data_IF_488299419410
#
_entry.id   IF_488299419410
#
_cell.length_a   1.000
_cell.length_b   1.000
_cell.length_c   1.000
_cell.angle_alpha   90.00
_cell.angle_beta   90.00
_cell.angle_gamma   90.00
#
_symmetry.space_group_name_H-M   'P 1'
#
loop_
_entity.id
_entity.type
_entity.pdbx_description
1 polymer ?
#
# COMPACT_ATOMS: atom_id res chain seq x y z
N UNK A 1 -17.51 14.75 -13.85
CA UNK A 1 -17.96 13.38 -13.40
C UNK A 1 -18.68 13.04 -12.43
N UNK A 2 -19.58 12.00 -12.39
CA UNK A 2 -20.38 11.76 -10.97
C UNK A 2 -19.29 10.63 -10.15
N UNK A 3 -19.47 10.93 -9.12
CA UNK A 3 -18.94 10.05 -8.55
C UNK A 3 -19.97 9.05 -8.26
N UNK A 4 -19.51 7.80 -8.13
CA UNK A 4 -20.92 6.71 -7.82
C UNK A 4 -20.13 6.27 -5.95
N UNK A 5 -21.31 5.29 -5.21
CA UNK A 5 -20.84 4.73 -3.94
C UNK A 5 -21.24 5.54 -2.86
N UNK A 6 -21.30 5.07 -1.87
CA UNK A 6 -21.57 5.25 -0.57
C UNK A 6 -20.96 6.63 0.19
N UNK A 7 -21.02 7.66 1.12
CA UNK A 7 -20.38 8.36 1.37
C UNK A 7 -20.88 8.74 3.02
N UNK A 8 -20.24 9.22 3.79
CA UNK A 8 -21.18 9.23 5.08
C UNK A 8 -21.09 10.51 5.01
N UNK A 9 -22.45 11.31 5.72
CA UNK A 9 -21.84 12.87 5.86
C UNK A 9 -21.04 13.29 5.83
N UNK A 10 -19.98 12.58 7.03
CA UNK A 10 -19.47 13.26 7.64
C UNK A 10 -18.01 13.54 6.85
N UNK A 11 -18.19 12.88 5.91
CA UNK A 11 -16.53 12.75 5.12
C UNK A 11 -17.13 13.26 3.29
N UNK A 12 -18.19 14.10 3.50
CA UNK A 12 -18.52 14.93 2.26
C UNK A 12 -17.58 15.22 1.57
N UNK A 13 -16.49 16.38 2.31
CA UNK A 13 -15.60 16.20 1.65
C UNK A 13 -14.96 15.72 0.65
N UNK A 14 -14.61 14.69 0.75
CA UNK A 14 -13.69 13.70 0.41
C UNK A 14 -14.27 13.08 -1.14
N UNK A 15 -15.76 12.92 -0.90
CA UNK A 15 -16.38 13.01 -2.43
C UNK A 15 -16.37 13.74 -3.16
N UNK A 16 -16.25 15.17 -2.50
CA UNK A 16 -16.46 16.95 -3.25
C UNK A 16 -15.00 16.89 -4.18
N UNK A 17 -14.34 16.52 -2.90
CA UNK A 17 -12.42 16.45 -3.82
C UNK A 17 -12.33 15.96 -4.92
N UNK A 18 -12.74 14.27 -4.38
CA UNK A 18 -12.51 13.42 -6.00
C UNK A 18 -13.32 14.00 -7.05
N UNK A 19 -14.25 14.32 -6.69
CA UNK A 19 -15.69 14.93 -7.82
C UNK A 19 -14.59 15.84 -8.53
N UNK A 20 -14.11 16.95 -7.78
CA UNK A 20 -13.25 18.53 -8.50
C UNK A 20 -11.90 17.93 -9.16
N UNK A 21 -11.55 16.54 -8.59
CA UNK A 21 -9.96 16.01 -8.90
C UNK A 21 -10.28 15.47 -10.60
N UNK A 22 -11.21 15.00 -10.06
CA UNK A 22 -11.70 14.18 -11.38
C UNK A 22 -12.26 15.12 -13.00
N UNK A 23 -12.77 16.28 -12.35
CA UNK A 23 -13.38 17.52 -13.43
C UNK A 23 -12.48 18.42 -13.68
N UNK A 24 -11.08 18.28 -13.01
CA UNK A 24 -9.83 19.52 -13.21
C UNK A 24 -9.36 18.54 -14.31
N UNK A 25 -8.85 17.20 -14.50
CA UNK A 25 -8.33 15.80 -15.23
C UNK A 25 -6.98 15.76 -14.70
N UNK A 26 -6.79 16.31 -13.21
CA UNK A 26 -6.11 15.72 -12.54
C UNK A 26 -5.71 14.56 -12.11
N UNK A 27 -6.81 14.02 -12.10
CA UNK A 27 -7.00 12.10 -11.56
C UNK A 27 -7.68 11.75 -12.77
N UNK A 28 -7.68 10.78 -13.59
CA UNK A 28 -7.91 10.21 -14.70
C UNK A 28 -9.08 9.32 -13.94
N UNK A 29 -9.25 8.11 -13.15
CA UNK A 29 -10.12 7.43 -12.31
C UNK A 29 -9.39 7.47 -10.86
N UNK A 30 -10.46 7.00 -9.77
CA UNK A 30 -10.22 6.70 -8.64
C UNK A 30 -11.01 5.96 -7.60
N UNK A 31 -10.85 5.59 -6.55
CA UNK A 31 -11.45 4.41 -5.59
C UNK A 31 -10.80 4.87 -4.16
N UNK A 32 -12.18 5.05 -3.75
CA UNK A 32 -11.64 5.63 -1.77
C UNK A 32 -12.72 5.28 -0.92
N UNK A 33 -11.79 3.61 -0.27
CA UNK A 33 -12.55 3.30 0.90
C UNK A 33 -11.47 3.76 2.20
N UNK A 34 -12.80 3.87 3.03
CA UNK A 34 -12.44 4.11 4.87
C UNK A 34 -13.54 3.35 5.30
N UNK A 35 -12.23 2.26 6.38
CA UNK A 35 -13.14 1.90 7.28
C UNK A 35 -13.20 1.67 8.43
N UNK A 36 -14.19 2.28 9.49
CA UNK A 36 -14.24 2.79 10.31
C UNK A 36 -15.03 1.35 11.67
N UNK A 37 -14.35 1.07 12.48
CA UNK A 37 -14.82 -0.66 13.60
C UNK A 37 -15.91 -1.45 12.79
N UNK A 38 -15.09 -1.96 11.39
CA UNK A 38 -15.37 -2.33 10.20
C UNK A 38 -16.54 -2.27 9.89
N UNK A 39 -16.70 -0.73 9.68
CA UNK A 39 -17.75 -0.32 8.54
C UNK A 39 -17.26 0.43 7.65
N UNK A 40 -17.63 0.22 6.56
CA UNK A 40 -17.10 0.99 5.11
C UNK A 40 -18.49 2.44 5.52
N UNK A 41 -17.08 3.34 6.22
CA UNK A 41 -17.79 4.71 5.90
C UNK A 41 -18.08 5.00 4.76
N UNK A 42 -16.88 5.27 4.27
CA UNK A 42 -16.88 5.89 2.54
C UNK A 42 -16.51 4.64 1.46
N UNK A 43 -17.13 4.45 0.51
CA UNK A 43 -16.41 3.50 -0.17
C UNK A 43 -17.47 4.20 -1.51
N UNK A 44 -16.70 5.10 -2.27
CA UNK A 44 -17.04 5.73 -3.92
C UNK A 44 -15.72 5.52 -4.89
N UNK A 45 -16.15 5.84 -5.66
CA UNK A 45 -15.22 4.92 -6.79
C UNK A 45 -16.27 6.69 -8.14
N UNK A 46 -14.66 6.88 -9.27
CA UNK A 46 -15.43 7.55 -10.32
C UNK A 46 -14.19 7.15 -11.45
N UNK A 47 -14.66 8.28 -12.49
CA UNK A 47 -13.72 8.59 -13.21
C UNK A 47 -14.04 7.27 -14.37
N UNK A 48 -12.37 7.16 -15.12
CA UNK A 48 -12.17 6.16 -16.15
C UNK A 48 -10.52 5.17 -15.74
N UNK A 49 -10.75 4.04 -16.18
CA UNK A 49 -10.16 2.93 -16.01
C UNK A 49 -8.65 3.40 -17.26
N UNK A 50 -9.05 3.77 -17.86
CA UNK A 50 -8.26 4.14 -19.45
C UNK A 50 -7.96 5.81 -19.61
N UNK A 51 -6.65 5.58 -19.85
CA UNK A 51 -6.26 6.92 -20.71
C UNK A 51 -7.32 7.51 -21.55
N UNK A 52 -7.78 6.76 -22.54
CA UNK A 52 -8.83 6.91 -23.85
C UNK A 52 -10.16 6.85 -23.25
N UNK A 53 -10.40 7.18 -22.24
CA UNK A 53 -11.63 7.56 -21.54
C UNK A 53 -12.64 6.20 -22.24
N UNK A 54 -12.62 5.17 -22.54
CA UNK A 54 -13.32 4.03 -23.32
C UNK A 54 -14.07 3.08 -22.02
N UNK A 55 -13.12 2.98 -20.53
CA UNK A 55 -13.48 2.38 -19.95
C UNK A 55 -13.83 3.26 -18.76
N UNK A 56 -15.00 3.09 -18.05
CA UNK A 56 -15.75 3.87 -17.15
C UNK A 56 -14.72 3.06 -15.83
N UNK A 57 -14.41 4.24 -15.00
CA UNK A 57 -14.14 2.76 -13.59
C UNK A 57 -15.62 2.38 -12.41
N UNK A 58 -15.79 1.31 -12.54
CA UNK A 58 -16.68 0.38 -11.52
C UNK A 58 -15.96 0.09 -10.34
N UNK A 59 -17.14 -0.21 -9.08
CA UNK A 59 -16.85 -0.09 -7.87
C UNK A 59 -15.18 -1.84 -8.11
N UNK A 60 -15.27 -2.41 -8.99
CA UNK A 60 -14.29 -3.77 -8.98
C UNK A 60 -13.19 -3.35 -10.29
N UNK A 61 -13.14 -2.20 -10.00
CA UNK A 61 -11.85 -1.78 -11.13
C UNK A 61 -10.48 -2.03 -10.09
N UNK A 62 -9.59 -2.70 -11.16
CA UNK A 62 -8.06 -2.99 -10.56
C UNK A 62 -7.40 -2.50 -11.08
N UNK A 63 -6.35 -1.82 -10.65
CA UNK A 63 -5.10 -1.03 -11.08
C UNK A 63 -3.97 -1.78 -10.09
N UNK A 64 -2.78 -0.79 -10.45
CA UNK A 64 -1.54 -1.45 -10.44
C UNK A 64 -1.19 -0.58 -8.93
N UNK A 65 -0.97 -1.24 -7.56
CA UNK A 65 -0.65 -0.45 -7.15
C UNK A 65 0.79 0.23 -6.18
N UNK A 66 1.47 -0.47 -7.34
CA UNK A 66 2.90 0.02 -7.44
C UNK A 66 3.29 -0.11 -5.76
N UNK A 67 4.28 0.95 -5.00
CA UNK A 67 5.12 0.74 -3.93
C UNK A 67 4.14 0.38 -2.89
N UNK A 68 2.74 1.11 -2.89
CA UNK A 68 1.46 0.26 -2.17
C UNK A 68 1.31 -1.02 -1.77
N UNK A 69 1.96 -2.00 -2.63
CA UNK A 69 1.98 -3.41 -2.44
C UNK A 69 3.40 -3.99 -1.30
N UNK A 70 4.04 -2.88 -0.83
CA UNK A 70 4.80 -2.96 0.73
C UNK A 70 4.12 -3.21 1.51
N UNK A 71 3.03 -2.52 1.64
CA UNK A 71 1.65 -3.11 2.90
C UNK A 71 1.13 -4.07 2.93
N UNK A 72 0.77 -4.50 1.57
CA UNK A 72 0.16 -5.91 1.74
C UNK A 72 1.60 -6.56 2.21
N UNK A 73 2.81 -6.57 1.57
CA UNK A 73 4.12 -7.84 2.15
C UNK A 73 4.17 -7.43 3.69
N UNK A 74 4.12 -6.67 3.96
CA UNK A 74 4.16 -6.17 5.17
C UNK A 74 3.15 -6.86 6.71
N UNK A 75 1.98 -6.84 5.60
CA UNK A 75 0.50 -7.58 6.58
C UNK A 75 0.79 -8.95 6.65
N UNK A 76 1.22 -9.49 5.20
CA UNK A 76 1.37 -11.19 5.26
C UNK A 76 2.74 -11.52 6.10
N UNK A 77 3.38 -10.74 6.29
CA UNK A 77 4.41 -10.97 7.32
C UNK A 77 3.73 -11.18 8.77
N UNK A 78 3.25 -9.92 9.27
CA UNK A 78 2.49 -9.80 10.43
C UNK A 78 1.74 -11.51 10.65
N UNK A 79 0.83 -11.57 9.60
CA UNK A 79 0.03 -13.10 9.75
C UNK A 79 0.81 -14.46 9.74
N UNK A 80 2.12 -14.04 9.32
CA UNK A 80 3.02 -15.22 9.43
C UNK A 80 3.52 -15.63 11.13
N UNK A 81 4.00 -13.87 11.64
CA UNK A 81 4.43 -14.17 13.24
C UNK A 81 2.82 -14.17 14.10
N UNK A 82 2.24 -13.99 13.85
CA UNK A 82 0.68 -13.81 14.26
C UNK A 82 0.32 -15.53 14.47
N UNK A 83 1.11 -16.46 13.53
CA UNK A 83 0.78 -17.91 13.56
C UNK A 83 1.99 -18.57 14.19
N UNK A 84 3.05 -17.76 14.75
CA UNK A 84 3.97 -18.36 15.24
C UNK A 84 5.03 -19.35 13.80
N UNK A 85 4.78 -18.86 13.01
CA UNK A 85 5.93 -19.36 11.70
C UNK A 85 7.26 -18.42 11.58
N UNK A 86 6.74 -16.72 11.68
CA UNK A 86 8.18 -15.88 11.65
C UNK A 86 8.15 -15.34 13.07
N UNK A 87 9.25 -15.24 13.16
CA UNK A 87 10.07 -14.29 14.53
C UNK A 87 11.00 -12.94 14.04
N UNK A 88 10.24 -12.35 14.34
CA UNK A 88 10.24 -10.78 13.79
C UNK A 88 12.20 -10.64 14.25
N UNK A 89 12.44 -11.14 15.53
CA UNK A 89 13.74 -10.58 16.00
C UNK A 89 14.58 -11.98 15.78
N UNK A 90 14.08 -12.87 14.76
CA UNK A 90 15.01 -13.35 14.25
C UNK A 90 16.39 -13.21 13.57
N UNK A 91 17.18 -13.69 12.88
CA UNK A 91 18.42 -13.41 11.45
C UNK A 91 17.78 -13.71 10.01
N UNK A 92 17.67 -12.97 9.54
CA UNK A 92 17.27 -13.90 7.88
C UNK A 92 17.30 -14.77 7.51
N UNK A 93 18.97 -15.27 8.05
CA UNK A 93 19.44 -16.95 7.78
C UNK A 93 18.54 -17.56 8.22
N UNK A 94 17.83 -17.56 9.32
CA UNK A 94 17.16 -18.80 9.99
C UNK A 94 15.98 -18.80 8.89
N UNK A 95 15.53 -18.28 7.98
CA UNK A 95 14.81 -18.98 6.95
C UNK A 95 15.01 -18.67 5.68
N UNK A 96 15.96 -17.91 5.37
CA UNK A 96 16.59 -18.11 3.83
C UNK A 96 17.99 -18.19 4.03
N UNK A 97 18.34 -19.37 3.64
CA UNK A 97 20.16 -19.96 3.95
C UNK A 97 21.18 -19.51 3.64
N UNK A 98 20.65 -18.71 1.77
CA UNK A 98 21.56 -18.14 0.81
C UNK A 98 22.00 -16.88 1.44
N UNK A 99 21.30 -16.06 2.32
CA UNK A 99 21.59 -14.50 3.15
C UNK A 99 22.72 -14.85 4.06
N UNK A 100 23.45 -16.53 4.17
CA UNK A 100 24.52 -16.67 5.34
C UNK A 100 25.91 -16.07 3.66
N UNK A 101 25.56 -16.50 2.26
CA UNK A 101 26.44 -16.57 1.88
C UNK A 101 27.07 -15.30 1.41
N UNK A 102 26.04 -14.13 1.33
CA UNK A 102 26.67 -12.97 1.11
C UNK A 102 27.13 -11.94 2.16
N UNK A 103 27.26 -12.93 3.25
CA UNK A 103 27.24 -11.99 4.77
C UNK A 103 29.21 -12.12 4.54
N UNK A 104 29.37 -13.19 4.69
CA UNK A 104 30.42 -13.69 4.37
C UNK A 104 31.83 -13.02 3.35
N UNK A 105 31.61 -12.30 2.17
CA UNK A 105 32.28 -11.22 1.52
C UNK A 105 32.68 -9.78 1.38
N UNK A 106 32.37 -9.66 3.13
CA UNK A 106 32.41 -8.55 3.77
C UNK A 106 33.28 -8.20 5.35
N UNK A 107 34.39 -9.22 5.00
CA UNK A 107 34.75 -9.50 6.06
C UNK A 107 35.94 -8.38 6.67
N UNK A 108 35.06 -7.48 7.15
CA UNK A 108 35.43 -6.22 7.74
C UNK A 108 34.37 -5.93 9.06
N UNK A 109 34.47 -6.21 10.42
CA UNK A 109 33.55 -5.65 10.79
C UNK A 109 33.16 -3.86 10.44
N UNK A 110 32.46 -3.25 10.13
CA UNK A 110 32.24 -1.96 9.96
C UNK A 110 32.72 -1.67 11.76
N UNK A 111 33.45 -0.59 11.82
CA UNK A 111 33.12 0.00 13.23
C UNK A 111 31.50 0.73 13.27
N UNK A 112 30.62 0.19 14.25
CA UNK A 112 29.57 0.44 14.07
C UNK A 112 29.27 1.45 15.04
N UNK A 113 29.44 2.94 14.64
CA UNK A 113 29.24 4.11 15.63
C UNK A 113 27.78 4.25 15.89
N UNK A 114 27.32 4.42 17.26
CA UNK A 114 25.67 4.04 17.10
C UNK A 114 24.92 5.03 16.67
N UNK A 115 25.09 5.85 15.30
CA UNK A 115 24.73 6.72 14.59
C UNK A 115 24.61 6.91 13.12
N UNK A 116 23.89 5.61 12.94
CA UNK A 116 23.95 5.51 11.57
C UNK A 116 22.18 5.15 11.31
N UNK A 117 21.29 6.02 10.77
CA UNK A 117 19.88 6.11 10.62
C UNK A 117 19.72 5.67 8.91
N UNK A 118 20.50 4.74 8.28
CA UNK A 118 19.40 4.71 6.97
C UNK A 118 20.08 2.90 6.48
N UNK A 119 19.20 2.40 6.93
CA UNK A 119 18.81 0.90 5.86
C UNK A 119 18.24 1.55 4.96
N UNK A 120 18.70 2.01 3.77
CA UNK A 120 17.83 2.09 2.17
C UNK A 120 18.03 0.62 1.62
N UNK A 121 16.56 -0.25 1.88
CA UNK A 121 16.04 -1.02 0.96
C UNK A 121 15.94 -0.55 -0.23
N UNK A 122 16.24 -0.67 -1.61
CA UNK A 122 16.10 -0.36 -2.67
C UNK A 122 15.48 -1.82 -3.07
#
# INVERSE_FOLDING_TARGET
MTVQGHCDPRFASLKSELESQLESGNELGASIVVNTDGENVVDIWGGHADSAHTKPWDRDTIVNLWSSTKNITALAALIQISRGHLDPDAPVSKYWVSTLYSVSYSASPPNLTPHSPFLSLV
#
